data_IF_742022294585
#
_entry.id   IF_742022294585
#
_cell.length_a   1.000
_cell.length_b   1.000
_cell.length_c   1.000
_cell.angle_alpha   90.00
_cell.angle_beta   90.00
_cell.angle_gamma   90.00
#
_symmetry.space_group_name_H-M   'P 1'
#
loop_
_entity.id
_entity.type
_entity.pdbx_description
1 polymer ?
#
# COMPACT_ATOMS: atom_id res chain seq x y z
N UNK A 1 53.39 -35.58 -13.72
CA UNK A 1 51.71 -35.62 -13.71
C UNK A 1 51.33 -36.68 -13.01
N UNK A 2 50.76 -36.39 -12.01
CA UNK A 2 50.13 -37.30 -11.12
C UNK A 2 48.68 -37.15 -11.58
N UNK A 3 48.01 -37.86 -12.21
CA UNK A 3 46.96 -37.91 -13.19
C UNK A 3 45.85 -38.54 -11.78
N UNK A 4 45.52 -38.42 -10.92
CA UNK A 4 45.12 -38.66 -9.30
C UNK A 4 44.08 -38.39 -9.54
N UNK A 5 42.52 -39.62 -9.84
CA UNK A 5 41.02 -39.88 -9.85
C UNK A 5 40.74 -39.33 -8.80
N UNK A 6 40.86 -38.01 -8.33
CA UNK A 6 40.87 -37.78 -7.05
C UNK A 6 39.79 -36.83 -7.13
N UNK A 7 38.80 -37.21 -6.17
CA UNK A 7 37.52 -36.64 -6.19
C UNK A 7 37.54 -34.74 -6.07
N UNK A 8 37.41 -33.82 -6.81
CA UNK A 8 37.16 -32.40 -6.22
C UNK A 8 36.07 -31.79 -5.97
N UNK A 9 36.20 -31.01 -4.94
CA UNK A 9 34.49 -30.11 -4.67
C UNK A 9 34.62 -28.67 -5.38
N UNK A 10 33.68 -28.46 -6.17
CA UNK A 10 33.54 -26.93 -6.89
C UNK A 10 32.29 -26.20 -5.97
N UNK A 11 32.38 -25.33 -5.43
CA UNK A 11 31.06 -24.27 -5.14
C UNK A 11 30.67 -23.74 -6.47
N UNK A 12 29.04 -24.18 -6.17
CA UNK A 12 28.44 -23.21 -7.38
C UNK A 12 27.32 -22.33 -6.50
N UNK A 13 27.40 -20.94 -7.02
CA UNK A 13 28.12 -20.23 -7.46
C UNK A 13 29.55 -20.30 -7.53
N UNK A 14 30.54 -20.05 -8.41
CA UNK A 14 31.88 -19.82 -8.22
C UNK A 14 32.31 -18.27 -7.57
N UNK A 15 33.00 -18.94 -6.19
CA UNK A 15 32.94 -17.09 -5.19
C UNK A 15 33.91 -16.02 -6.07
N UNK A 16 34.80 -16.81 -7.31
CA UNK A 16 35.56 -15.64 -7.92
C UNK A 16 35.14 -14.86 -9.42
N UNK A 17 33.76 -15.02 -9.40
CA UNK A 17 32.70 -14.84 -10.26
C UNK A 17 31.93 -13.77 -9.99
N UNK A 18 32.08 -13.63 -9.04
CA UNK A 18 31.25 -12.22 -8.30
C UNK A 18 30.23 -12.46 -7.98
N UNK A 19 29.08 -13.44 -8.23
CA UNK A 19 28.00 -14.24 -7.30
C UNK A 19 28.20 -14.86 -6.19
N UNK A 20 28.06 -14.62 -4.99
CA UNK A 20 27.86 -15.63 -3.85
C UNK A 20 27.10 -16.25 -3.71
N UNK A 21 25.38 -16.28 -4.37
CA UNK A 21 24.65 -17.41 -4.64
C UNK A 21 23.77 -17.25 -5.50
N UNK A 22 23.30 -18.77 -5.74
CA UNK A 22 22.21 -18.87 -6.93
C UNK A 22 21.14 -17.97 -6.54
N UNK A 23 20.44 -17.27 -7.43
CA UNK A 23 19.07 -16.73 -7.04
C UNK A 23 18.44 -17.87 -8.17
N UNK A 24 16.86 -18.10 -6.80
CA UNK A 24 15.78 -18.58 -7.28
C UNK A 24 14.49 -17.93 -7.08
N UNK A 25 13.61 -18.16 -7.55
CA UNK A 25 12.24 -17.86 -7.71
C UNK A 25 11.10 -18.99 -7.14
N UNK A 26 10.48 -19.31 -6.04
CA UNK A 26 9.63 -20.54 -5.88
C UNK A 26 8.07 -19.86 -6.53
N UNK A 27 7.24 -20.97 -6.61
CA UNK A 27 6.48 -20.69 -7.48
C UNK A 27 4.88 -19.52 -6.59
N UNK A 28 5.22 -19.36 -4.96
CA UNK A 28 5.04 -18.63 -4.45
C UNK A 28 5.57 -17.27 -4.24
N UNK A 29 6.45 -17.00 -4.86
CA UNK A 29 7.28 -15.63 -5.50
C UNK A 29 8.07 -15.04 -4.51
N UNK A 30 8.49 -16.09 -3.70
CA UNK A 30 9.22 -16.03 -2.60
C UNK A 30 11.02 -16.16 -3.47
N UNK A 31 11.88 -14.98 -3.29
CA UNK A 31 12.82 -15.02 -3.97
C UNK A 31 14.03 -16.10 -2.86
N UNK A 32 15.01 -17.11 -3.30
CA UNK A 32 15.68 -18.36 -2.71
C UNK A 32 17.16 -17.86 -3.15
N UNK A 33 17.84 -17.45 -2.24
CA UNK A 33 19.59 -17.33 -1.99
C UNK A 33 19.96 -18.71 -1.72
N UNK A 34 20.78 -19.79 -2.70
CA UNK A 34 21.08 -20.41 -2.53
C UNK A 34 23.18 -20.66 -2.68
N UNK A 35 23.54 -21.90 -2.00
CA UNK A 35 25.04 -22.08 -2.30
C UNK A 35 24.78 -23.61 -2.39
N UNK A 36 25.76 -24.21 -3.49
CA UNK A 36 25.76 -25.94 -3.33
C UNK A 36 27.37 -25.84 -3.54
N UNK A 37 27.65 -26.97 -3.19
CA UNK A 37 28.92 -27.89 -3.39
C UNK A 37 28.87 -28.87 -4.35
N UNK A 38 29.56 -29.24 -5.56
CA UNK A 38 29.87 -30.27 -5.88
C UNK A 38 30.57 -31.15 -6.47
N UNK A 39 30.37 -32.19 -5.78
CA UNK A 39 31.55 -33.36 -5.11
C UNK A 39 31.51 -34.12 -6.79
N UNK A 40 32.98 -33.63 -8.13
CA UNK A 40 33.05 -34.08 -9.09
C UNK A 40 34.45 -35.25 -8.98
N UNK A 41 34.54 -36.01 -9.95
CA UNK A 41 35.61 -37.13 -10.56
C UNK A 41 35.52 -36.98 -11.82
N UNK A 42 36.76 -36.88 -12.46
CA UNK A 42 37.74 -36.74 -13.48
C UNK A 42 37.02 -37.96 -14.66
N UNK A 43 35.98 -37.69 -15.33
CA UNK A 43 36.05 -39.08 -16.50
C UNK A 43 37.08 -39.66 -17.56
N UNK A 44 37.85 -40.57 -16.77
CA UNK A 44 38.80 -40.68 -17.88
C UNK A 44 38.35 -41.01 -19.45
N UNK A 45 37.42 -41.48 -19.98
CA UNK A 45 36.83 -41.57 -21.17
C UNK A 45 36.71 -40.47 -21.84
N UNK A 46 36.22 -39.17 -21.18
CA UNK A 46 35.92 -37.71 -21.52
C UNK A 46 36.77 -37.21 -21.23
N UNK A 47 38.03 -37.44 -20.82
CA UNK A 47 38.93 -35.97 -20.58
C UNK A 47 39.64 -35.66 -21.44
N UNK A 48 39.43 -35.83 -22.61
CA UNK A 48 40.04 -34.67 -24.24
C UNK A 48 38.64 -34.69 -24.82
N UNK A 49 38.62 -33.54 -24.87
CA UNK A 49 37.28 -32.50 -25.61
C UNK A 49 36.17 -32.65 -24.99
N UNK A 50 35.97 -33.09 -23.57
CA UNK A 50 35.14 -32.58 -22.84
C UNK A 50 34.96 -31.18 -22.08
N UNK A 51 33.30 -30.92 -22.20
CA UNK A 51 33.24 -29.75 -20.97
C UNK A 51 33.92 -29.76 -20.02
N UNK A 52 34.56 -27.80 -19.35
CA UNK A 52 35.25 -28.14 -18.52
C UNK A 52 34.20 -27.91 -17.32
N UNK A 53 34.89 -27.28 -15.93
CA UNK A 53 34.76 -27.30 -14.83
C UNK A 53 33.29 -26.16 -14.71
N UNK A 54 33.59 -25.06 -15.59
CA UNK A 54 32.78 -23.80 -15.73
C UNK A 54 31.48 -24.12 -16.81
N UNK A 55 31.20 -25.65 -17.30
CA UNK A 55 29.88 -25.81 -18.13
C UNK A 55 28.72 -26.84 -17.13
N UNK A 56 29.73 -27.11 -16.02
CA UNK A 56 29.54 -28.63 -14.98
C UNK A 56 28.57 -26.89 -13.84
N UNK A 57 29.54 -26.13 -13.60
CA UNK A 57 28.51 -24.91 -12.87
C UNK A 57 27.48 -24.57 -12.92
N UNK A 58 27.44 -24.00 -14.40
CA UNK A 58 26.73 -23.53 -15.29
C UNK A 58 25.56 -24.44 -14.90
N UNK A 59 25.30 -25.76 -15.66
CA UNK A 59 24.40 -26.67 -15.90
C UNK A 59 23.82 -27.05 -14.37
N UNK A 60 24.84 -27.54 -13.11
CA UNK A 60 24.00 -27.52 -12.12
C UNK A 60 23.42 -26.53 -11.41
N UNK A 61 23.82 -25.13 -11.66
CA UNK A 61 23.34 -23.84 -11.34
C UNK A 61 21.66 -24.04 -11.90
N UNK A 62 21.81 -23.89 -13.23
CA UNK A 62 20.35 -23.80 -14.43
C UNK A 62 19.47 -25.70 -13.39
N UNK A 63 19.72 -26.16 -13.02
CA UNK A 63 19.39 -27.64 -12.51
C UNK A 63 18.37 -27.06 -11.09
N UNK A 64 19.32 -26.69 -10.13
CA UNK A 64 19.35 -25.84 -8.70
C UNK A 64 18.01 -25.25 -9.14
N UNK A 65 18.30 -23.87 -9.85
CA UNK A 65 17.06 -23.05 -10.44
C UNK A 65 16.19 -23.78 -10.41
N UNK A 66 15.93 -24.53 -11.32
CA UNK A 66 14.93 -25.06 -12.04
C UNK A 66 14.02 -25.73 -11.09
N UNK A 67 14.72 -26.11 -10.13
CA UNK A 67 13.96 -27.61 -8.92
C UNK A 67 13.26 -26.10 -7.93
N UNK A 68 14.18 -25.58 -7.72
CA UNK A 68 13.50 -24.80 -6.98
C UNK A 68 11.90 -23.64 -7.12
N UNK A 69 12.35 -23.59 -8.83
CA UNK A 69 10.87 -22.71 -9.38
C UNK A 69 9.95 -24.07 -9.56
N UNK A 70 10.13 -25.03 -9.30
CA UNK A 70 9.48 -26.49 -9.59
C UNK A 70 8.48 -26.66 -8.18
N UNK A 71 9.22 -26.23 -7.12
CA UNK A 71 8.69 -26.29 -6.25
C UNK A 71 7.20 -24.71 -5.55
N UNK A 72 6.21 -25.68 -5.01
CA UNK A 72 4.79 -25.27 -4.80
C UNK A 72 5.57 -23.76 -3.90
N UNK A 73 5.90 -24.28 -2.82
CA UNK A 73 6.57 -22.66 -1.68
C UNK A 73 7.60 -23.33 -1.14
N UNK A 74 8.41 -21.18 -1.50
CA UNK A 74 9.69 -21.82 -0.28
C UNK A 74 9.89 -22.39 0.64
N UNK A 75 8.74 -23.18 1.68
CA UNK A 75 8.99 -23.45 2.84
C UNK A 75 8.93 -24.82 2.51
N UNK A 76 8.97 -25.48 1.70
CA UNK A 76 9.45 -27.35 1.08
C UNK A 76 10.80 -27.40 0.82
N UNK A 77 11.45 -25.96 0.14
CA UNK A 77 12.72 -26.38 0.14
C UNK A 77 13.87 -25.69 1.25
N UNK A 78 13.10 -24.86 2.31
CA UNK A 78 13.84 -24.97 3.67
C UNK A 78 13.63 -26.26 4.39
N UNK A 79 12.28 -26.56 4.72
CA UNK A 79 12.41 -27.97 4.87
C UNK A 79 13.10 -29.48 4.35
N UNK A 80 13.17 -29.70 3.28
CA UNK A 80 14.19 -30.65 3.04
C UNK A 80 14.80 -30.13 1.71
N UNK A 81 15.83 -29.48 1.61
CA UNK A 81 16.92 -28.71 0.44
C UNK A 81 17.47 -29.99 -0.42
N UNK A 82 17.72 -31.00 0.66
CA UNK A 82 18.43 -32.55 -0.42
C UNK A 82 17.50 -33.02 -1.45
N UNK A 83 15.85 -32.38 -1.26
CA UNK A 83 14.76 -32.75 -2.77
C UNK A 83 15.57 -32.38 -3.76
N UNK A 84 16.34 -30.90 -3.58
CA UNK A 84 16.87 -30.27 -4.76
C UNK A 84 18.04 -31.12 -5.41
N UNK A 85 18.84 -31.48 -4.41
CA UNK A 85 20.10 -32.29 -4.92
C UNK A 85 19.47 -33.77 -5.68
N UNK A 86 18.66 -34.17 -5.17
CA UNK A 86 17.82 -35.45 -6.02
C UNK A 86 17.43 -34.66 -7.48
N UNK A 87 16.81 -34.09 -7.12
CA UNK A 87 15.94 -33.39 -8.61
C UNK A 87 17.10 -33.45 -10.03
N UNK A 88 17.99 -32.80 -9.33
CA UNK A 88 19.47 -32.16 -10.37
C UNK A 88 20.56 -33.43 -10.95
N UNK A 89 20.09 -34.25 -10.01
CA UNK A 89 21.30 -35.63 -10.08
C UNK A 89 20.57 -36.56 -11.00
N UNK A 90 19.04 -36.37 -11.01
CA UNK A 90 18.77 -37.22 -12.19
C UNK A 90 18.06 -36.53 -13.45
N UNK A 91 18.73 -35.27 -13.45
CA UNK A 91 18.51 -34.34 -14.69
C UNK A 91 19.94 -34.85 -15.57
N UNK A 92 20.65 -35.71 -15.09
CA UNK A 92 21.68 -36.16 -16.11
C UNK A 92 22.70 -35.00 -16.77
N UNK A 93 22.89 -34.17 -15.66
CA UNK A 93 23.77 -32.78 -16.25
C UNK A 93 25.14 -32.94 -16.43
N UNK A 94 26.20 -34.42 -16.22
CA UNK A 94 27.24 -34.80 -17.02
C UNK A 94 27.42 -35.17 -17.98
N UNK A 95 26.46 -35.71 -18.55
CA UNK A 95 26.43 -35.53 -20.00
C UNK A 95 27.15 -34.50 -20.80
N UNK A 96 28.76 -35.62 -21.30
CA UNK A 96 29.25 -34.66 -22.30
C UNK A 96 30.32 -33.76 -21.80
N UNK A 97 30.45 -34.15 -20.57
CA UNK A 97 31.53 -33.08 -19.60
C UNK A 97 32.92 -34.24 -19.06
N UNK A 98 34.00 -33.53 -19.14
CA UNK A 98 34.84 -34.29 -18.59
C UNK A 98 35.28 -34.71 -17.09
N UNK A 99 34.15 -34.57 -16.37
CA UNK A 99 33.88 -34.85 -15.36
C UNK A 99 32.52 -35.59 -14.83
N UNK A 100 32.21 -36.55 -13.80
CA UNK A 100 31.20 -36.76 -13.43
C UNK A 100 30.59 -36.74 -12.17
N UNK A 101 29.34 -36.45 -12.32
CA UNK A 101 29.08 -35.70 -10.83
C UNK A 101 29.29 -36.82 -9.61
N UNK A 102 29.74 -36.96 -8.41
CA UNK A 102 29.60 -37.56 -7.65
C UNK A 102 28.33 -37.33 -6.45
N UNK A 103 28.21 -36.14 -6.12
CA UNK A 103 26.50 -35.89 -5.06
C UNK A 103 27.15 -34.08 -5.38
N UNK A 104 25.72 -33.58 -5.26
CA UNK A 104 25.29 -32.47 -4.95
C UNK A 104 24.68 -31.89 -3.84
N UNK A 105 25.74 -30.98 -3.00
CA UNK A 105 24.99 -30.93 -1.38
C UNK A 105 24.87 -29.61 -1.64
N UNK A 106 23.43 -29.10 -0.50
CA UNK A 106 23.17 -27.70 -0.84
C UNK A 106 24.51 -26.90 0.69
N UNK A 107 24.62 -26.35 0.35
CA UNK A 107 25.52 -25.63 1.61
C UNK A 107 24.85 -24.51 2.64
N UNK A 108 23.98 -23.58 1.58
CA UNK A 108 23.14 -22.81 2.75
C UNK A 108 21.62 -22.43 1.44
N UNK A 109 20.79 -22.22 2.33
CA UNK A 109 19.85 -21.63 1.75
C UNK A 109 19.00 -20.92 2.30
N UNK A 110 18.64 -19.30 1.76
CA UNK A 110 18.35 -17.84 2.70
C UNK A 110 17.00 -17.81 2.08
N UNK A 111 16.31 -16.78 2.48
CA UNK A 111 15.11 -16.22 2.05
C UNK A 111 15.78 -14.55 1.80
N UNK A 112 15.78 -14.42 0.67
CA UNK A 112 16.31 -13.02 -0.37
C UNK A 112 15.68 -12.13 0.96
N UNK A 113 16.05 -11.19 1.81
CA UNK A 113 15.23 -10.10 2.29
C UNK A 113 15.60 -10.25 3.69
N UNK A 114 15.73 -11.28 4.69
CA UNK A 114 15.66 -11.63 5.89
C UNK A 114 17.24 -11.82 6.56
N UNK A 115 18.46 -11.87 5.80
CA UNK A 115 19.63 -11.34 6.37
C UNK A 115 20.00 -10.25 5.82
N UNK A 116 19.91 -8.80 6.58
CA UNK A 116 20.45 -7.50 6.52
C UNK A 116 21.05 -6.53 5.39
N UNK A 117 20.88 -7.32 3.93
CA UNK A 117 20.54 -6.16 2.98
C UNK A 117 18.78 -6.26 2.43
N UNK A 118 19.02 -4.62 2.20
CA UNK A 118 17.66 -4.33 2.70
C UNK A 118 16.52 -4.30 0.90
N UNK A 119 16.61 -5.74 -0.17
CA UNK A 119 16.86 -5.87 -0.73
C UNK A 119 15.23 -7.07 -1.26
N UNK A 120 14.30 -6.24 -1.32
CA UNK A 120 13.05 -7.11 -1.49
C UNK A 120 12.45 -8.67 -1.40
N UNK A 121 12.78 -9.16 -0.95
CA UNK A 121 12.51 -10.66 -0.44
C UNK A 121 11.17 -10.99 -1.31
N UNK A 122 10.29 -9.66 -1.52
CA UNK A 122 8.95 -9.97 -2.30
C UNK A 122 8.45 -8.68 -2.96
N UNK A 123 8.95 -8.89 -4.21
CA UNK A 123 8.15 -7.87 -5.32
C UNK A 123 6.40 -8.02 -5.52
N UNK A 124 5.71 -8.75 -5.01
CA UNK A 124 4.40 -8.97 -4.30
C UNK A 124 4.16 -8.24 -3.23
N UNK A 125 4.89 -8.69 -2.32
CA UNK A 125 4.59 -7.37 -1.25
C UNK A 125 4.86 -5.99 -1.20
N UNK A 126 5.70 -5.74 -2.03
CA UNK A 126 6.13 -4.29 -2.17
C UNK A 126 5.04 -3.91 -3.52
N UNK A 127 4.43 -4.62 -4.17
CA UNK A 127 3.52 -4.14 -5.21
C UNK A 127 1.53 -3.68 -4.55
N UNK A 128 2.17 -4.85 -2.88
CA UNK A 128 0.84 -4.65 -2.82
C UNK A 128 0.74 -3.65 -1.79
N UNK A 129 2.06 -3.36 -1.01
CA UNK A 129 2.38 -1.84 -0.14
C UNK A 129 1.94 -0.52 -0.87
N UNK A 130 2.41 -0.60 -1.92
CA UNK A 130 2.37 0.52 -3.17
C UNK A 130 1.02 0.55 -3.18
N UNK A 131 0.45 -0.19 -4.12
CA UNK A 131 -1.26 -0.39 -4.17
C UNK A 131 -2.15 0.06 -2.79
N UNK A 132 -1.86 -0.54 -1.71
CA UNK A 132 -2.69 -0.26 -0.16
C UNK A 132 -2.35 1.61 0.00
N UNK A 133 -1.29 1.56 -0.52
CA UNK A 133 -1.00 3.18 -0.19
C UNK A 133 -1.50 4.64 -1.23
N UNK A 134 -1.55 3.74 -2.28
CA UNK A 134 -2.16 4.33 -3.58
C UNK A 134 -3.50 4.59 -2.97
N UNK A 135 -4.30 3.86 -2.79
CA UNK A 135 -5.71 3.69 -1.87
C UNK A 135 -6.03 4.72 -1.21
N UNK A 136 -4.48 4.42 0.30
CA UNK A 136 -5.12 5.47 1.01
C UNK A 136 -5.04 6.75 0.68
N UNK A 137 -4.25 7.12 -0.39
CA UNK A 137 -4.09 8.70 -0.50
C UNK A 137 -5.20 9.28 -0.99
N UNK A 138 -5.67 8.36 -2.07
CA UNK A 138 -6.92 8.33 -2.77
C UNK A 138 -8.03 9.10 -1.96
N UNK A 139 -8.12 7.75 -0.43
CA UNK A 139 -9.53 8.18 0.16
C UNK A 139 -9.13 8.87 1.20
N UNK A 140 -8.03 9.49 1.59
CA UNK A 140 -7.84 10.73 2.00
C UNK A 140 -7.97 12.02 1.39
N UNK A 141 -7.91 11.97 -0.12
CA UNK A 141 -8.23 13.17 -0.65
C UNK A 141 -9.63 13.45 -0.82
N UNK A 142 -10.30 12.21 -1.23
CA UNK A 142 -11.83 12.47 -0.96
C UNK A 142 -12.66 12.53 0.25
N UNK A 143 -11.81 11.84 1.31
CA UNK A 143 -12.48 12.79 2.35
C UNK A 143 -12.23 14.45 2.90
N UNK A 144 -11.01 14.71 2.53
CA UNK A 144 -10.63 16.04 2.30
C UNK A 144 -11.71 16.51 1.38
N UNK A 145 -12.02 16.37 0.20
CA UNK A 145 -13.04 17.48 -0.92
C UNK A 145 -14.47 17.19 -0.01
N UNK A 146 -14.93 16.27 0.23
CA UNK A 146 -16.24 16.33 1.17
C UNK A 146 -16.06 17.37 2.43
N UNK A 147 -14.93 17.13 2.75
CA UNK A 147 -14.96 18.46 3.88
C UNK A 147 -15.42 20.03 3.76
N UNK A 148 -14.15 20.23 2.28
CA UNK A 148 -14.73 21.05 1.89
C UNK A 148 -15.63 21.39 1.10
N UNK A 149 -16.52 20.68 0.61
CA UNK A 149 -17.89 20.46 0.02
C UNK A 149 -18.99 21.17 0.99
N UNK A 150 -19.05 20.51 2.25
CA UNK A 150 -19.40 20.69 3.90
C UNK A 150 -19.34 22.04 4.55
N UNK A 151 -18.54 22.33 4.19
CA UNK A 151 -17.69 23.69 4.64
C UNK A 151 -18.58 24.73 3.37
N UNK A 152 -18.02 24.93 2.00
CA UNK A 152 -19.06 25.43 1.08
C UNK A 152 -20.14 25.57 1.56
N UNK A 153 -20.82 24.50 1.39
CA UNK A 153 -22.45 24.22 1.91
C UNK A 153 -22.63 25.44 2.82
N UNK A 154 -22.00 24.90 3.75
CA UNK A 154 -22.38 25.92 4.98
C UNK A 154 -22.02 27.24 4.73
N UNK A 155 -21.44 27.78 4.14
CA UNK A 155 -21.17 29.55 4.27
C UNK A 155 -22.12 29.47 2.94
N UNK A 156 -22.64 28.45 2.08
CA UNK A 156 -23.49 28.92 1.06
C UNK A 156 -25.00 29.39 1.53
N UNK A 157 -25.57 28.15 2.71
CA UNK A 157 -26.33 28.58 3.53
C UNK A 157 -26.56 29.99 4.42
N UNK A 158 -25.10 29.93 5.51
CA UNK A 158 -25.04 31.08 6.15
C UNK A 158 -25.71 32.15 5.07
N UNK A 159 -25.12 32.64 3.63
CA UNK A 159 -25.17 33.91 3.11
C UNK A 159 -26.78 34.14 2.65
N UNK A 160 -27.23 32.62 2.69
CA UNK A 160 -28.66 32.52 2.10
C UNK A 160 -29.76 32.81 3.46
N UNK A 161 -29.45 32.72 4.44
CA UNK A 161 -29.72 33.56 5.95
C UNK A 161 -29.58 34.70 5.44
N UNK A 162 -28.76 35.16 5.35
CA UNK A 162 -28.08 36.75 5.51
C UNK A 162 -29.35 37.34 4.62
N UNK A 163 -29.31 36.93 3.32
CA UNK A 163 -30.23 37.31 2.09
C UNK A 163 -31.73 36.95 2.68
N UNK A 164 -32.17 36.56 2.71
CA UNK A 164 -33.88 36.28 3.38
C UNK A 164 -33.76 37.44 4.67
N UNK A 165 -32.81 37.58 5.72
CA UNK A 165 -32.96 38.38 6.92
C UNK A 165 -33.29 39.72 5.86
N UNK A 166 -32.31 40.25 5.17
CA UNK A 166 -32.23 41.27 4.68
C UNK A 166 -34.01 41.62 3.94
N UNK A 167 -34.25 40.95 3.11
CA UNK A 167 -35.95 40.89 2.47
C UNK A 167 -36.04 40.93 3.96
N UNK A 168 -36.42 40.44 4.78
CA UNK A 168 -37.46 40.69 5.86
C UNK A 168 -37.55 41.76 6.64
N UNK A 169 -36.29 42.94 6.65
CA UNK A 169 -35.87 43.95 7.02
C UNK A 169 -36.36 44.66 6.03
N UNK A 170 -36.56 44.69 4.64
CA UNK A 170 -36.57 45.37 4.09
C UNK A 170 -37.95 45.35 3.78
N UNK A 171 -39.12 44.11 3.72
CA UNK A 171 -40.65 44.18 3.81
C UNK A 171 -40.90 44.90 5.09
N UNK A 172 -40.12 44.82 6.53
CA UNK A 172 -40.96 45.27 7.52
C UNK A 172 -40.03 47.10 7.66
N UNK A 173 -39.81 47.39 7.07
CA UNK A 173 -39.40 48.84 6.62
C UNK A 173 -40.08 49.87 5.76
N UNK A 174 -41.00 49.14 4.80
CA UNK A 174 -42.08 49.56 4.28
C UNK A 174 -43.30 50.15 4.95
N UNK A 175 -43.70 49.01 6.65
CA UNK A 175 -44.85 49.61 7.19
C UNK A 175 -44.36 50.99 8.00
N UNK A 176 -43.41 51.29 8.55
CA UNK A 176 -43.53 52.86 8.84
C UNK A 176 -43.41 54.17 7.75
N UNK A 177 -42.79 53.49 6.45
CA UNK A 177 -42.46 54.27 5.60
C UNK A 177 -44.35 54.47 4.82
N UNK A 178 -45.09 53.66 5.07
CA UNK A 178 -46.67 53.48 4.79
C UNK A 178 -47.20 54.25 6.17
N UNK A 179 -47.36 54.42 7.15
CA UNK A 179 -47.47 54.96 8.16
C UNK A 179 -47.51 56.31 8.42
N UNK A 180 -46.07 56.61 8.18
CA UNK A 180 -45.52 58.26 7.71
C UNK A 180 -46.58 58.51 6.65
N UNK A 181 -46.76 57.98 5.73
CA UNK A 181 -47.20 58.47 4.46
C UNK A 181 -48.60 58.82 4.37
N UNK A 182 -49.53 57.72 5.52
CA UNK A 182 -51.15 58.24 6.00
C UNK A 182 -51.12 59.33 7.07
N UNK A 183 -50.11 59.58 7.82
CA UNK A 183 -49.70 60.99 8.73
C UNK A 183 -49.99 61.98 7.64
N UNK A 184 -48.90 61.98 6.57
CA UNK A 184 -49.31 63.18 5.73
C UNK A 184 -50.15 63.42 4.96
N UNK A 185 -50.95 62.61 4.34
CA UNK A 185 -52.72 62.16 4.49
C UNK A 185 -53.52 62.80 4.86
N UNK A 186 -53.22 62.64 5.94
CA UNK A 186 -54.02 63.15 7.10
C UNK A 186 -55.36 62.08 7.41
N UNK A 187 -54.80 60.59 7.45
CA UNK A 187 -55.45 59.41 7.38
C UNK A 187 -55.44 58.40 8.82
N UNK A 188 -54.59 59.27 9.48
CA UNK A 188 -54.18 58.78 10.49
C UNK A 188 -53.44 60.07 11.72
N UNK A 189 -54.26 60.05 12.46
CA UNK A 189 -54.40 60.98 13.61
C UNK A 189 -53.36 61.21 14.65
N UNK A 190 -52.62 61.58 15.18
CA UNK A 190 -51.68 61.78 16.47
C UNK A 190 -51.80 61.17 17.64
N UNK A 191 -53.62 61.11 17.43
CA UNK A 191 -53.96 60.48 19.05
C UNK A 191 -53.96 58.87 18.79
N UNK A 192 -54.34 58.84 17.00
CA UNK A 192 -54.13 57.23 16.87
C UNK A 192 -53.07 56.89 17.11
N UNK A 193 -52.22 57.34 16.76
CA UNK A 193 -50.94 57.35 16.96
C UNK A 193 -49.98 56.82 18.10
N UNK A 194 -50.33 57.68 19.20
CA UNK A 194 -50.04 57.07 20.52
C UNK A 194 -51.01 56.24 21.24
N UNK A 195 -52.15 55.91 20.99
CA UNK A 195 -53.08 55.24 21.10
C UNK A 195 -52.50 53.40 20.42
N UNK A 196 -51.68 53.53 19.49
CA UNK A 196 -50.81 52.11 18.37
C UNK A 196 -49.58 51.99 20.13
N UNK A 197 -49.19 53.05 19.96
CA UNK A 197 -47.74 53.28 21.39
C UNK A 197 -48.06 52.52 22.21
N UNK A 198 -49.07 52.98 22.89
CA UNK A 198 -48.98 52.31 24.44
C UNK A 198 -50.03 50.66 24.11
N UNK A 199 -50.49 50.54 22.79
CA UNK A 199 -50.76 48.90 22.97
C UNK A 199 -49.40 48.17 22.79
N UNK A 200 -48.57 48.74 21.62
CA UNK A 200 -47.30 48.25 21.32
C UNK A 200 -46.49 47.66 22.82
N UNK A 201 -46.48 49.02 23.75
CA UNK A 201 -45.94 48.95 25.22
C UNK A 201 -46.52 47.82 26.08
N UNK A 202 -47.82 47.84 25.68
CA UNK A 202 -48.57 46.90 26.74
C UNK A 202 -48.23 45.03 26.16
N UNK A 203 -47.99 45.59 25.05
CA UNK A 203 -48.19 43.93 24.84
C UNK A 203 -46.51 43.86 24.89
N UNK A 204 -45.77 44.55 24.79
CA UNK A 204 -43.59 44.13 25.12
C UNK A 204 -43.79 43.72 26.03
N UNK A 205 -44.76 44.13 27.58
CA UNK A 205 -44.98 44.55 28.83
C UNK A 205 -45.39 42.84 28.94
N UNK A 206 -46.12 42.62 28.16
CA UNK A 206 -46.71 41.60 28.76
C UNK A 206 -45.72 40.15 28.28
N UNK A 207 -45.09 40.42 27.12
CA UNK A 207 -44.48 39.20 26.41
C UNK A 207 -43.18 39.26 27.30
N UNK A 208 -42.77 40.35 28.02
CA UNK A 208 -40.90 40.31 28.56
C UNK A 208 -41.73 39.73 30.51
N UNK A 209 -42.73 39.54 30.44
CA UNK A 209 -43.49 39.39 31.84
C UNK A 209 -43.50 37.47 31.58
N UNK A 210 -44.24 36.70 30.61
CA UNK A 210 -44.25 35.54 30.03
C UNK A 210 -43.05 34.75 29.91
N UNK A 211 -42.30 35.84 29.35
CA UNK A 211 -40.60 35.48 29.04
C UNK A 211 -39.96 35.25 30.38
N UNK A 212 -39.78 35.85 31.70
CA UNK A 212 -39.55 35.42 33.14
C UNK A 212 -40.19 34.59 33.69
N UNK A 213 -41.34 33.42 33.31
CA UNK A 213 -41.72 32.56 33.83
C UNK A 213 -41.60 31.44 33.15
N UNK A 214 -40.87 31.28 32.57
CA UNK A 214 -40.20 30.03 31.82
C UNK A 214 -39.32 29.45 33.06
N UNK A 215 -39.29 27.93 33.56
CA UNK A 215 -38.49 27.25 34.07
C UNK A 215 -37.27 27.08 33.80
N UNK A 216 -36.37 27.95 34.39
CA UNK A 216 -34.11 26.97 33.45
C UNK A 216 -34.64 26.12 32.58
N UNK A 217 -34.74 26.19 31.75
CA UNK A 217 -34.34 24.89 30.70
C UNK A 217 -33.27 24.01 31.36
N UNK A 218 -33.47 22.75 31.76
CA UNK A 218 -32.14 21.97 31.85
C UNK A 218 -31.45 21.42 30.95
#
# INVERSE_FOLDING_TARGET
>A
MRTSVNPKVIDCPDPSKGANMLDAVAKDGIRLLVKARVTVRANLARLVGGATEDTIIARVGQGIVSAIGSSQSYKDVLENPDEISKKVLISGLDSQTAFEIVSIDIADVSVAGVSGAREVANVGALLETERAEADKKLRQAEAEGRRATAVAAEQEMRARIQEMQAKVVEAQAEIPMAIATAMREGKLGVMDYLRMQNIMADTSMRESLAEGEKPPQA
#
